data_IF_118762330542
#
_entry.id   IF_118762330542
#
_cell.length_a   1.000
_cell.length_b   1.000
_cell.length_c   1.000
_cell.angle_alpha   90.00
_cell.angle_beta   90.00
_cell.angle_gamma   90.00
#
_symmetry.space_group_name_H-M   'P 1'
#
loop_
_entity.id
_entity.type
_entity.pdbx_description
1 polymer ?
#
# COMPACT_ATOMS: atom_id res chain seq x y z
N UNK A 1 -21.78 22.38 -3.20
CA UNK A 1 -21.83 21.69 -1.83
C UNK A 1 -21.89 19.79 -2.60
N UNK A 2 -23.03 19.56 -3.19
CA UNK A 2 -22.70 18.19 -4.08
C UNK A 2 -21.41 17.76 -4.90
N UNK A 3 -21.42 19.02 -5.73
CA UNK A 3 -20.21 18.44 -6.80
C UNK A 3 -19.04 19.19 -6.35
N UNK A 4 -18.58 19.23 -5.20
CA UNK A 4 -17.43 19.57 -4.67
C UNK A 4 -17.06 18.71 -3.58
N UNK A 5 -18.42 17.87 -2.73
CA UNK A 5 -17.64 16.22 -2.46
C UNK A 5 -17.56 15.35 -3.34
N UNK A 6 -17.95 15.68 -4.38
CA UNK A 6 -17.74 14.63 -5.83
C UNK A 6 -16.33 14.48 -6.26
N UNK A 7 -15.92 15.85 -6.17
CA UNK A 7 -14.73 16.28 -6.62
C UNK A 7 -13.67 15.67 -6.09
N UNK A 8 -13.72 16.06 -4.44
CA UNK A 8 -12.92 15.28 -3.11
C UNK A 8 -12.92 13.62 -3.25
N UNK A 9 -14.19 13.22 -3.39
CA UNK A 9 -13.93 12.04 -3.70
C UNK A 9 -13.14 11.13 -4.67
N UNK A 10 -13.28 11.88 -5.98
CA UNK A 10 -12.56 11.30 -6.80
C UNK A 10 -11.29 11.73 -7.02
N UNK A 11 -10.83 13.09 -6.59
CA UNK A 11 -9.62 13.17 -6.31
C UNK A 11 -8.88 12.41 -5.09
N UNK A 12 -9.74 11.88 -4.07
CA UNK A 12 -8.91 11.12 -3.33
C UNK A 12 -8.69 9.62 -3.87
N UNK A 13 -9.49 9.15 -4.58
CA UNK A 13 -9.52 8.03 -5.10
C UNK A 13 -8.40 7.68 -6.56
N UNK A 14 -8.27 9.11 -6.78
CA UNK A 14 -6.83 9.12 -8.27
C UNK A 14 -5.53 8.66 -6.87
N UNK A 15 -5.26 9.34 -6.07
CA UNK A 15 -4.21 10.19 -4.94
C UNK A 15 -4.25 8.44 -4.77
N UNK A 16 -5.12 7.50 -4.41
CA UNK A 16 -5.44 6.53 -3.31
C UNK A 16 -4.42 5.44 -4.39
N UNK A 17 -5.06 6.29 -5.72
CA UNK A 17 -4.18 4.59 -6.72
C UNK A 17 -2.98 4.90 -7.17
N UNK A 18 -2.41 6.41 -7.07
CA UNK A 18 -1.04 6.74 -6.80
C UNK A 18 -0.37 5.95 -5.95
N UNK A 19 -0.93 5.39 -5.04
CA UNK A 19 0.05 4.94 -3.37
C UNK A 19 -0.56 3.37 -3.84
N UNK A 20 -1.17 2.88 -3.79
CA UNK A 20 -1.79 1.54 -4.20
C UNK A 20 -1.33 0.81 -5.54
N UNK A 21 -1.87 1.43 -6.51
CA UNK A 21 -1.31 0.83 -7.98
C UNK A 21 0.29 1.21 -8.37
N UNK A 22 0.58 2.40 -8.15
CA UNK A 22 1.85 3.29 -7.99
C UNK A 22 3.07 2.59 -6.93
N UNK A 23 3.24 3.22 -5.75
CA UNK A 23 3.77 3.38 -4.70
C UNK A 23 4.54 1.98 -4.33
N UNK A 24 3.38 1.42 -3.91
CA UNK A 24 2.96 -0.12 -3.37
C UNK A 24 3.81 -1.28 -4.03
N UNK A 25 2.00 -0.97 -5.44
CA UNK A 25 2.41 -2.55 -6.12
C UNK A 25 3.69 -2.53 -7.22
N UNK A 26 3.39 -1.15 -7.84
CA UNK A 26 4.55 -1.12 -8.81
C UNK A 26 6.13 -1.26 -8.49
N UNK A 27 5.94 -0.43 -7.76
CA UNK A 27 7.87 0.26 -7.49
C UNK A 27 7.83 -0.31 -6.58
N UNK A 28 7.30 -0.36 -5.24
CA UNK A 28 7.74 -1.41 -4.10
C UNK A 28 7.81 -2.64 -4.38
N UNK A 29 6.88 -3.87 -5.02
CA UNK A 29 7.08 -4.82 -4.98
C UNK A 29 7.62 -5.50 -6.37
N UNK A 30 7.34 -4.58 -7.00
CA UNK A 30 7.42 -4.92 -8.73
C UNK A 30 6.42 -6.06 -8.82
N UNK A 31 5.40 -5.95 -8.95
CA UNK A 31 4.44 -6.80 -9.29
C UNK A 31 3.62 -6.86 -10.00
N UNK A 32 3.82 -6.10 -10.89
CA UNK A 32 3.62 -5.91 -12.34
C UNK A 32 4.66 -4.80 -13.04
N UNK A 33 4.51 -4.75 -14.36
CA UNK A 33 5.37 -3.72 -15.21
C UNK A 33 4.05 -2.89 -15.97
N UNK A 34 4.50 -1.41 -16.14
CA UNK A 34 3.76 -0.45 -16.37
C UNK A 34 4.10 -0.01 -17.89
N UNK A 35 4.12 0.46 -18.98
CA UNK A 35 4.99 1.47 -19.68
C UNK A 35 4.85 2.76 -19.47
N UNK A 36 5.53 3.34 -19.83
CA UNK A 36 5.88 4.83 -19.46
C UNK A 36 4.42 5.93 -19.37
N UNK A 37 3.38 6.01 -20.28
CA UNK A 37 1.79 6.95 -20.37
C UNK A 37 1.77 6.32 -18.56
N UNK A 38 1.21 4.86 -18.45
CA UNK A 38 1.01 5.07 -17.29
C UNK A 38 1.97 4.89 -15.75
N UNK A 39 3.15 4.88 -16.13
CA UNK A 39 4.18 5.48 -14.96
C UNK A 39 3.56 6.55 -14.73
N UNK A 40 3.40 7.31 -15.62
CA UNK A 40 3.69 9.07 -15.16
C UNK A 40 2.23 9.35 -14.88
N UNK A 41 1.28 9.00 -15.00
CA UNK A 41 -0.68 8.54 -14.70
C UNK A 41 -0.04 8.53 -13.33
N UNK A 42 0.40 7.62 -13.18
CA UNK A 42 0.72 6.80 -11.44
C UNK A 42 1.60 7.97 -10.76
N UNK A 43 2.82 8.56 -11.05
CA UNK A 43 3.73 9.37 -10.56
C UNK A 43 2.37 10.71 -10.27
N UNK A 44 2.24 11.39 -11.13
CA UNK A 44 1.00 12.05 -10.97
C UNK A 44 -0.03 12.10 -9.51
N UNK A 45 -0.39 10.92 -9.70
CA UNK A 45 -1.32 10.31 -8.83
C UNK A 45 -0.54 10.45 -7.52
N UNK A 46 0.30 9.86 -7.16
CA UNK A 46 1.38 10.11 -5.73
C UNK A 46 1.25 11.14 -5.75
N UNK A 47 1.64 12.10 -6.28
CA UNK A 47 2.02 13.48 -6.01
C UNK A 47 0.68 14.39 -5.40
N UNK A 48 -0.62 13.81 -6.05
CA UNK A 48 -2.18 14.33 -5.28
C UNK A 48 -2.13 13.57 -3.92
N UNK A 49 -1.21 12.55 -3.82
CA UNK A 49 -1.71 11.85 -2.33
C UNK A 49 -0.64 12.62 -1.26
N UNK A 50 0.19 12.77 -1.45
CA UNK A 50 1.36 13.96 -1.03
C UNK A 50 1.65 12.71 0.38
N UNK A 51 2.05 11.96 0.51
CA UNK A 51 2.09 11.24 1.96
C UNK A 51 3.07 11.59 2.66
N UNK A 52 4.07 12.98 2.69
CA UNK A 52 4.92 13.46 3.18
C UNK A 52 5.18 13.39 4.71
N UNK A 53 6.30 13.22 4.90
CA UNK A 53 7.16 12.94 6.59
C UNK A 53 7.89 14.45 6.51
N UNK A 54 7.69 15.24 7.62
CA UNK A 54 8.21 16.38 7.57
C UNK A 54 9.58 16.12 8.72
N UNK A 55 10.05 14.93 8.85
CA UNK A 55 11.21 14.54 9.68
C UNK A 55 12.44 14.52 9.44
N UNK A 56 12.70 14.52 7.63
CA UNK A 56 14.14 13.95 7.56
C UNK A 56 15.15 14.82 7.17
N UNK A 57 16.51 15.42 7.60
CA UNK A 57 16.86 16.69 7.94
C UNK A 57 17.68 17.48 6.68
N UNK A 58 16.94 16.99 5.58
CA UNK A 58 17.30 17.41 3.90
C UNK A 58 15.67 18.53 4.01
N UNK A 59 15.93 19.85 3.95
CA UNK A 59 15.39 20.82 3.34
C UNK A 59 15.28 20.58 1.79
N UNK A 60 14.20 20.62 1.01
CA UNK A 60 12.79 20.14 1.46
C UNK A 60 12.55 19.04 2.15
N UNK A 61 11.52 18.79 3.41
CA UNK A 61 11.15 17.51 3.40
C UNK A 61 11.00 16.88 1.95
N UNK A 62 10.71 15.56 1.77
CA UNK A 62 10.95 15.05 0.82
C UNK A 62 10.21 13.62 1.41
N UNK A 63 9.06 12.93 0.95
CA UNK A 63 8.47 11.55 0.85
C UNK A 63 8.43 11.08 -0.73
N UNK A 64 8.91 11.22 -1.14
CA UNK A 64 8.82 10.89 -2.96
C UNK A 64 8.86 9.67 -3.42
N UNK A 65 8.67 9.37 -4.02
CA UNK A 65 8.61 7.83 -4.55
C UNK A 65 9.75 6.75 -4.24
N UNK A 66 10.68 7.53 -4.25
CA UNK A 66 11.98 6.65 -3.97
C UNK A 66 12.05 6.38 -2.18
N UNK A 67 11.22 7.26 -1.72
CA UNK A 67 11.96 7.18 -0.23
C UNK A 67 10.75 6.33 0.33
N UNK A 68 9.52 6.49 -0.09
CA UNK A 68 8.22 6.17 0.47
C UNK A 68 8.60 4.26 -0.08
N UNK A 69 9.24 4.17 -1.42
CA UNK A 69 9.31 2.90 -1.83
C UNK A 69 10.38 2.17 -0.92
N UNK A 70 11.73 3.07 -0.57
CA UNK A 70 12.35 2.60 0.39
C UNK A 70 12.27 1.79 1.70
N UNK A 71 11.10 2.74 2.30
CA UNK A 71 10.66 2.54 3.44
C UNK A 71 10.27 1.58 3.66
N UNK A 72 9.04 1.48 2.43
CA UNK A 72 7.87 0.03 2.77
C UNK A 72 9.15 -1.11 2.04
N UNK A 73 9.75 -1.54 1.79
CA UNK A 73 10.59 -2.46 1.44
C UNK A 73 11.89 -2.80 2.63
N UNK A 74 11.81 -1.87 3.48
CA UNK A 74 12.57 -1.58 4.75
C UNK A 74 10.87 -2.43 5.55
N UNK A 75 10.29 -2.03 5.75
CA UNK A 75 8.66 -2.54 6.46
C UNK A 75 8.64 -3.89 5.85
N UNK A 76 9.06 -4.21 4.94
CA UNK A 76 8.52 -5.68 4.53
C UNK A 76 9.51 -6.84 5.61
N UNK A 77 10.38 -6.25 5.11
CA UNK A 77 12.01 -6.74 5.56
C UNK A 77 11.92 -7.32 7.04
N UNK A 78 11.79 -6.28 7.78
CA UNK A 78 12.09 -6.52 8.76
C UNK A 78 10.78 -6.02 10.02
N UNK A 79 9.52 -6.61 9.52
CA UNK A 79 8.20 -5.77 10.21
C UNK A 79 8.60 -6.32 11.58
N UNK A 80 7.79 -5.42 12.20
CA UNK A 80 8.20 -5.83 14.02
C UNK A 80 9.16 -5.44 14.48
N UNK A 81 10.13 -4.98 13.79
CA UNK A 81 11.27 -4.88 14.39
C UNK A 81 11.85 -3.21 14.81
N UNK A 82 13.00 -2.73 15.56
CA UNK A 82 13.41 -1.79 15.26
C UNK A 82 13.68 -0.30 14.00
N UNK A 83 13.90 -1.69 12.86
CA UNK A 83 14.39 -1.13 11.71
C UNK A 83 13.37 -1.01 10.68
N UNK A 84 11.84 -1.22 11.54
CA UNK A 84 10.48 -1.09 10.64
C UNK A 84 9.94 0.14 10.88
N UNK A 85 10.05 1.32 9.97
CA UNK A 85 9.65 2.97 10.36
C UNK A 85 8.68 2.80 10.83
N UNK A 86 7.38 2.27 11.43
CA UNK A 86 5.92 2.01 12.07
C UNK A 86 5.68 1.15 12.26
N UNK A 87 6.81 0.62 13.31
CA UNK A 87 6.67 -0.79 13.98
C UNK A 87 5.34 -0.79 14.72
N UNK A 88 4.68 -1.69 14.91
CA UNK A 88 3.21 -2.12 15.39
C UNK A 88 3.49 -2.54 16.54
N UNK A 89 4.47 -3.38 17.14
CA UNK A 89 4.84 -3.48 18.57
C UNK A 89 4.96 -2.13 19.32
N UNK A 90 5.34 -0.65 18.69
CA UNK A 90 5.15 0.36 19.95
C UNK A 90 4.14 1.11 20.20
N UNK A 91 2.74 0.34 19.35
CA UNK A 91 0.90 0.50 19.72
C UNK A 91 0.46 0.78 18.45
N UNK A 92 -0.44 1.36 18.83
CA UNK A 92 -1.50 1.56 17.50
C UNK A 92 -1.44 3.45 17.13
N UNK A 93 -1.00 3.91 18.39
CA UNK A 93 -0.82 5.19 17.68
C UNK A 93 1.00 5.66 17.01
N UNK A 94 1.87 4.98 17.65
CA UNK A 94 2.95 4.95 16.85
C UNK A 94 2.71 4.61 15.49
N UNK A 95 2.08 3.58 14.92
CA UNK A 95 2.15 2.60 13.81
C UNK A 95 1.04 3.82 12.94
N UNK A 96 0.20 4.53 13.73
CA UNK A 96 -0.74 5.24 12.73
C UNK A 96 -0.01 6.60 12.30
N UNK A 97 0.37 7.21 13.63
CA UNK A 97 0.97 8.64 12.77
C UNK A 97 2.44 9.11 13.60
N UNK A 98 2.32 8.41 14.59
CA UNK A 98 3.23 8.84 15.91
C UNK A 98 4.95 8.44 15.34
N UNK A 99 4.90 7.69 14.54
CA UNK A 99 6.39 7.73 13.78
C UNK A 99 6.45 9.07 12.62
N UNK A 100 5.49 9.39 12.27
CA UNK A 100 5.83 10.51 11.37
C UNK A 100 6.26 11.92 12.65
N UNK A 101 5.93 11.80 13.62
CA UNK A 101 5.87 12.84 15.07
C UNK A 101 7.41 13.04 15.83
N UNK A 102 8.00 11.86 15.14
CA UNK A 102 9.39 11.66 16.03
C UNK A 102 11.12 11.26 14.66
N UNK A 103 11.93 11.23 15.25
CA UNK A 103 12.67 10.67 14.32
C UNK A 103 12.59 9.17 13.76
N UNK A 104 13.30 8.68 12.98
CA UNK A 104 12.86 7.27 12.85
C UNK A 104 14.25 6.55 13.77
N UNK A 105 13.91 5.36 13.74
CA UNK A 105 15.02 4.89 14.76
C UNK A 105 16.32 4.29 14.38
N UNK A 106 17.79 4.66 14.86
CA UNK A 106 18.89 4.27 13.70
C UNK A 106 18.92 3.31 12.95
N UNK A 107 18.16 2.44 13.30
CA UNK A 107 18.28 0.77 12.60
C UNK A 107 17.17 1.14 11.30
N UNK A 108 16.09 2.13 11.11
CA UNK A 108 15.62 2.21 10.10
C UNK A 108 16.45 2.68 9.07
N UNK A 109 17.72 3.69 9.25
CA UNK A 109 18.61 4.20 8.40
C UNK A 109 19.62 2.80 8.05
N UNK A 110 20.15 2.07 8.75
CA UNK A 110 21.29 1.45 8.54
C UNK A 110 20.65 -0.03 7.89
N UNK A 111 19.60 -0.59 8.39
CA UNK A 111 18.77 -1.39 7.00
C UNK A 111 18.39 -0.71 5.71
N UNK A 112 17.78 0.59 5.98
CA UNK A 112 17.44 0.93 4.69
C UNK A 112 18.32 0.80 3.75
N UNK A 113 19.56 1.29 4.09
CA UNK A 113 20.93 1.37 3.14
C UNK A 113 21.03 -0.01 2.94
N UNK A 114 20.87 -0.71 3.52
CA UNK A 114 20.76 -2.86 2.55
C UNK A 114 20.13 -3.12 2.19
N UNK A 115 18.68 -1.96 1.55
CA UNK A 115 18.18 -2.67 0.35
C UNK A 115 18.11 -1.56 -0.63
N UNK A 116 18.30 -2.79 -1.61
CA UNK A 116 18.20 -2.37 -2.75
C UNK A 116 17.36 -1.49 -3.65
N UNK A 117 18.02 -0.22 -3.70
CA UNK A 117 17.01 0.62 -4.53
C UNK A 117 17.18 1.12 -6.21
N UNK A 118 18.44 0.16 -6.57
CA UNK A 118 18.87 0.52 -7.93
C UNK A 118 18.21 1.06 -9.25
N UNK A 119 17.24 0.00 -9.01
CA UNK A 119 16.09 -0.31 -10.05
C UNK A 119 15.12 1.37 -9.61
N UNK A 120 14.85 1.96 -8.80
CA UNK A 120 14.42 3.24 -8.64
C UNK A 120 15.18 4.23 -8.98
N UNK A 121 16.40 4.21 -9.13
CA UNK A 121 17.26 5.49 -9.57
C UNK A 121 17.72 5.32 -11.13
N UNK A 122 17.23 4.41 -11.57
CA UNK A 122 17.25 3.98 -13.10
C UNK A 122 15.58 4.43 -13.85
N UNK A 123 14.78 4.07 -13.32
CA UNK A 123 13.76 4.55 -13.53
C UNK A 123 13.76 6.30 -13.94
N UNK A 124 13.66 7.06 -15.16
CA UNK A 124 13.56 8.55 -15.55
C UNK A 124 12.14 8.96 -14.48
N UNK A 125 10.89 8.42 -14.34
CA UNK A 125 10.00 8.84 -13.36
C UNK A 125 10.21 9.15 -12.10
N UNK A 126 10.99 8.20 -11.54
CA UNK A 126 11.03 8.29 -10.39
C UNK A 126 12.09 9.46 -10.02
N UNK A 127 13.06 9.86 -10.80
CA UNK A 127 14.09 10.25 -10.63
C UNK A 127 13.34 11.93 -11.29
N UNK A 128 12.83 11.81 -11.88
CA UNK A 128 11.77 13.60 -12.20
C UNK A 128 11.00 13.62 -11.25
N UNK A 129 10.23 12.83 -11.05
CA UNK A 129 9.52 13.15 -9.62
C UNK A 129 9.86 13.57 -8.31
N UNK A 130 11.23 12.83 -7.81
CA UNK A 130 12.10 13.61 -6.81
C UNK A 130 12.41 14.37 -6.92
N UNK A 131 13.10 15.04 -8.33
CA UNK A 131 13.74 16.45 -8.57
C UNK A 131 12.46 17.76 -8.44
N UNK A 132 11.23 17.39 -8.74
CA UNK A 132 10.52 17.98 -8.93
C UNK A 132 9.39 17.85 -7.32
N UNK A 133 9.25 17.09 -6.52
CA UNK A 133 8.28 16.62 -5.79
C UNK A 133 7.56 17.72 -5.14
N UNK A 134 8.01 18.76 -4.36
CA UNK A 134 7.73 19.51 -4.24
C UNK A 134 7.03 20.66 -4.70
N UNK A 135 7.28 21.30 -5.78
CA UNK A 135 6.46 22.09 -6.36
C UNK A 135 5.18 21.27 -7.14
N UNK A 136 5.37 19.98 -7.75
CA UNK A 136 4.67 19.16 -8.34
C UNK A 136 3.38 18.55 -6.96
N UNK A 137 3.52 18.52 -5.67
CA UNK A 137 2.69 17.83 -4.66
C UNK A 137 2.22 19.42 -4.41
N UNK A 138 2.82 20.58 -4.30
CA UNK A 138 2.18 21.92 -3.80
C UNK A 138 0.89 22.27 -4.83
N UNK A 139 1.48 22.07 -6.21
CA UNK A 139 0.13 22.11 -7.13
C UNK A 139 -0.98 21.41 -7.34
N UNK A 140 -0.58 19.90 -7.64
CA UNK A 140 -1.32 18.52 -7.57
C UNK A 140 -2.46 18.41 -6.17
N UNK A 141 -1.49 18.79 -5.09
CA UNK A 141 -2.11 18.22 -4.25
C UNK A 141 -3.54 18.87 -3.33
N UNK A 142 -2.86 20.08 -3.60
CA UNK A 142 -3.02 21.83 -2.54
C UNK A 142 -3.57 22.34 -3.71
N UNK A 143 -3.05 23.19 -4.67
CA UNK A 143 -3.46 24.38 -5.53
C UNK A 143 -4.81 24.21 -5.88
N UNK A 144 -4.41 22.78 -7.12
CA UNK A 144 -5.43 22.76 -8.31
C UNK A 144 -6.82 21.92 -7.37
N UNK A 145 -6.84 21.41 -6.25
CA UNK A 145 -8.07 20.91 -6.03
C UNK A 145 -8.76 22.42 -5.11
N UNK A 146 -8.07 23.08 -4.84
CA UNK A 146 -8.52 24.41 -4.30
C UNK A 146 -9.38 25.41 -4.71
N UNK A 147 -8.44 25.53 -6.32
CA UNK A 147 -9.43 26.17 -7.37
C UNK A 147 -10.20 25.48 -8.48
N UNK A 148 -10.12 24.25 -8.97
CA UNK A 148 -10.83 23.82 -9.85
C UNK A 148 -12.27 23.62 -9.61
N UNK A 149 -12.51 23.36 -8.36
CA UNK A 149 -14.10 23.21 -7.81
C UNK A 149 -15.02 25.08 -8.07
N UNK A 150 -13.94 25.86 -7.84
CA UNK A 150 -14.43 27.38 -7.51
C UNK A 150 -14.51 27.63 -8.92
N UNK A 151 -13.34 27.24 -10.30
CA UNK A 151 -14.07 27.73 -11.36
C UNK A 151 -14.67 26.66 -12.28
N UNK A 152 -14.85 25.33 -11.72
CA UNK A 152 -15.79 24.01 -12.49
C UNK A 152 -16.87 23.96 -12.15
N UNK A 153 -17.37 24.45 -10.70
CA UNK A 153 -18.75 24.19 -10.71
C UNK A 153 -19.37 25.64 -9.51
N UNK A 154 -18.72 26.56 -9.62
CA UNK A 154 -19.20 27.90 -8.77
C UNK A 154 -19.32 27.66 -7.46
N UNK A 155 -17.98 26.53 -6.78
CA UNK A 155 -18.05 26.67 -5.42
C UNK A 155 -17.65 27.33 -4.50
N UNK A 156 -17.83 28.24 -3.36
CA UNK A 156 -16.96 29.05 -2.63
C UNK A 156 -15.31 28.79 -2.65
N UNK A 157 -14.32 29.44 -2.60
CA UNK A 157 -13.14 29.10 -2.46
C UNK A 157 -12.61 28.17 -1.05
N UNK A 158 -13.45 28.98 -0.31
CA UNK A 158 -13.49 28.22 1.34
C UNK A 158 -13.83 26.96 1.53
N UNK A 159 -15.17 26.61 0.42
CA UNK A 159 -15.70 25.12 0.79
C UNK A 159 -14.29 24.06 -0.58
N UNK A 160 -13.96 24.80 -1.14
CA UNK A 160 -13.09 24.37 -2.43
C UNK A 160 -11.78 23.95 -1.36
N UNK A 161 -11.08 24.90 -0.64
CA UNK A 161 -9.88 24.88 0.04
C UNK A 161 -10.32 23.93 1.33
N UNK A 162 -11.09 23.63 2.39
CA UNK A 162 -11.49 22.91 3.22
C UNK A 162 -11.46 21.72 3.21
N UNK A 163 -12.66 21.50 1.83
CA UNK A 163 -13.03 20.42 1.78
C UNK A 163 -12.91 19.49 0.67
N UNK A 164 -12.54 20.04 -0.18
CA UNK A 164 -11.86 19.35 -1.71
C UNK A 164 -10.28 18.95 -1.53
N UNK A 165 -9.19 20.12 -0.77
CA UNK A 165 -8.30 19.64 -0.47
C UNK A 165 -7.95 19.55 0.84
N UNK A 166 -7.92 20.13 2.04
CA UNK A 166 -7.60 19.35 3.49
C UNK A 166 -8.67 18.70 4.16
N UNK A 167 -9.87 18.05 3.74
CA UNK A 167 -10.54 17.07 4.21
C UNK A 167 -9.97 15.76 3.52
N UNK A 168 -10.26 15.88 2.28
CA UNK A 168 -10.14 14.99 1.53
C UNK A 168 -8.14 14.44 1.86
N UNK A 169 -7.16 15.43 1.80
CA UNK A 169 -6.16 15.12 2.00
C UNK A 169 -5.76 14.36 3.58
N UNK A 170 -6.60 15.31 4.74
CA UNK A 170 -6.78 13.87 6.06
C UNK A 170 -7.02 12.91 5.89
N UNK A 171 -7.96 12.60 5.22
CA UNK A 171 -8.82 11.43 5.16
C UNK A 171 -8.16 10.39 4.58
N UNK A 172 -7.21 10.94 3.17
CA UNK A 172 -6.22 10.06 2.67
C UNK A 172 -5.50 9.58 3.36
N UNK A 173 -4.74 10.71 4.13
CA UNK A 173 -3.68 10.37 5.04
C UNK A 173 -4.14 8.90 6.21
N UNK A 174 -5.16 9.35 7.16
CA UNK A 174 -5.76 8.37 7.86
C UNK A 174 -5.65 6.85 6.99
N UNK A 175 -6.92 7.40 6.21
CA UNK A 175 -6.54 5.41 5.36
C UNK A 175 -5.41 4.98 5.26
N UNK A 176 -4.79 5.47 4.70
CA UNK A 176 -3.32 5.07 4.44
C UNK A 176 -2.57 4.05 5.97
N UNK A 177 -2.42 5.17 6.73
CA UNK A 177 -2.27 5.06 7.83
C UNK A 177 -2.68 3.55 8.93
N UNK A 178 -4.05 3.64 8.59
CA UNK A 178 -5.12 2.53 9.05
C UNK A 178 -4.37 0.93 8.62
N UNK A 179 -3.72 1.34 7.48
CA UNK A 179 -2.93 -0.28 7.08
C UNK A 179 -1.69 -0.50 7.72
N UNK A 180 -0.68 0.77 8.18
CA UNK A 180 0.24 0.47 9.22
C UNK A 180 -0.08 -0.17 10.46
N UNK A 181 -1.46 0.64 10.69
CA UNK A 181 -2.05 0.32 12.38
C UNK A 181 -2.62 -0.85 12.55
N UNK A 182 -4.29 -0.54 12.04
CA UNK A 182 -5.08 -1.44 11.85
C UNK A 182 -4.95 -2.86 11.45
N UNK A 183 -4.61 -2.75 10.47
CA UNK A 183 -4.39 -4.20 9.68
C UNK A 183 -2.80 -5.05 9.95
N UNK A 184 -2.13 -4.46 10.82
CA UNK A 184 -1.15 -4.98 11.76
C UNK A 184 -1.86 -5.49 12.96
N UNK A 185 -2.78 -4.94 13.14
CA UNK A 185 -3.23 -4.85 14.66
C UNK A 185 -4.75 -6.00 14.59
N UNK A 186 -6.06 -6.05 14.11
CA UNK A 186 -7.18 -6.46 14.51
C UNK A 186 -7.45 -6.59 12.95
N UNK A 187 -7.78 -8.35 12.73
CA UNK A 187 -8.43 -8.96 11.73
C UNK A 187 -8.34 -10.46 11.73
N UNK A 188 -8.43 -11.17 10.97
CA UNK A 188 -7.93 -12.46 10.71
C UNK A 188 -6.58 -13.06 10.32
N UNK A 189 -5.84 -13.94 10.56
CA UNK A 189 -4.87 -14.25 9.87
C UNK A 189 -4.90 -15.74 9.34
N UNK A 190 -5.18 -15.93 7.85
CA UNK A 190 -6.16 -17.29 7.08
C UNK A 190 -4.79 -17.53 6.69
N UNK A 191 -3.92 -17.12 6.19
CA UNK A 191 -2.01 -17.20 5.36
C UNK A 191 -1.32 -17.88 6.64
N UNK A 192 -1.07 -16.64 7.53
CA UNK A 192 -0.09 -16.88 8.33
C UNK A 192 -0.01 -15.78 9.65
N UNK A 193 -0.15 -16.87 10.83
CA UNK A 193 -0.87 -16.88 12.02
C UNK A 193 0.38 -15.94 13.10
N UNK A 194 1.88 -16.35 12.42
CA UNK A 194 2.80 -15.84 13.11
C UNK A 194 3.33 -14.28 13.01
N UNK A 195 2.42 -13.99 12.15
CA UNK A 195 3.34 -12.66 11.73
C UNK A 195 1.81 -11.37 11.85
N UNK A 196 2.23 -10.23 12.38
CA UNK A 196 1.33 -8.82 12.39
C UNK A 196 0.15 -8.84 12.08
N UNK A 197 0.91 -8.91 10.92
CA UNK A 197 -0.19 -8.58 9.64
C UNK A 197 -1.54 -9.36 9.57
N UNK A 198 -2.51 -8.57 9.64
CA UNK A 198 -4.27 -9.38 9.34
C UNK A 198 -4.64 -8.86 8.23
N UNK A 199 -6.32 -9.80 7.75
CA UNK A 199 -7.00 -9.47 7.06
C UNK A 199 -8.31 -8.38 7.53
N UNK A 200 -8.61 -7.17 7.30
CA UNK A 200 -9.15 -6.09 7.80
C UNK A 200 -10.07 -5.59 6.72
N UNK A 201 -11.64 -6.29 6.68
CA UNK A 201 -12.55 -5.32 5.69
C UNK A 201 -12.89 -4.11 5.67
N UNK A 202 -12.70 -3.79 6.97
CA UNK A 202 -12.62 -2.40 7.02
C UNK A 202 -12.07 -1.38 6.68
N UNK A 203 -10.55 -1.68 6.28
CA UNK A 203 -9.20 -1.14 6.03
C UNK A 203 -9.40 -1.45 4.24
N UNK A 204 -9.69 -2.62 4.03
CA UNK A 204 -10.00 -3.11 2.74
C UNK A 204 -11.39 -1.95 2.07
N UNK A 205 -12.07 -1.49 2.17
CA UNK A 205 -13.18 -0.48 2.06
C UNK A 205 -12.59 0.28 1.82
N UNK A 206 -11.98 1.33 2.71
CA UNK A 206 -11.27 2.37 2.85
C UNK A 206 -10.08 3.09 1.99
N UNK A 207 -8.96 1.83 1.94
CA UNK A 207 -7.98 1.91 1.73
C UNK A 207 -7.61 1.21 0.50
N UNK A 208 -9.13 1.41 -0.39
CA UNK A 208 -8.82 0.74 -2.28
C UNK A 208 -8.59 -0.88 -2.26
N UNK A 209 -8.72 -1.45 -1.59
CA UNK A 209 -7.87 -3.29 -1.18
C UNK A 209 -7.17 -3.31 -0.21
N UNK A 210 -6.42 -2.35 0.17
CA UNK A 210 -5.37 -2.73 0.92
C UNK A 210 -5.31 -3.68 1.74
N UNK A 211 -6.96 -3.36 2.63
CA UNK A 211 -6.88 -4.28 3.71
C UNK A 211 -6.44 -5.79 3.85
N UNK A 212 -6.18 -6.31 3.20
CA UNK A 212 -5.82 -7.81 2.92
C UNK A 212 -4.48 -8.18 3.00
N UNK A 213 -4.53 -7.60 4.26
CA UNK A 213 -2.82 -6.98 4.75
C UNK A 213 -1.86 -8.77 5.13
N UNK A 214 -2.69 -9.88 5.71
CA UNK A 214 -2.36 -11.10 6.05
C UNK A 214 -1.46 -11.60 4.36
N UNK A 215 -2.21 -11.93 3.78
CA UNK A 215 -2.24 -12.31 1.99
C UNK A 215 -0.85 -11.50 1.87
N UNK A 216 -1.03 -10.11 1.62
CA UNK A 216 0.41 -9.10 1.39
C UNK A 216 1.27 -9.45 2.15
N UNK A 217 1.43 -9.88 2.89
CA UNK A 217 2.91 -9.56 4.02
C UNK A 217 3.11 -11.22 3.67
N UNK A 218 2.45 -12.50 3.19
CA UNK A 218 2.37 -13.80 3.07
C UNK A 218 3.61 -13.78 1.71
N UNK A 219 2.63 -12.69 0.54
CA UNK A 219 2.85 -12.94 -0.50
C UNK A 219 3.09 -11.55 -1.08
N UNK A 220 4.14 -10.90 -1.03
CA UNK A 220 4.26 -9.54 -1.14
C UNK A 220 4.39 -9.08 -2.54
N UNK A 221 4.45 -10.58 -3.46
CA UNK A 221 4.96 -10.01 -5.13
C UNK A 221 3.50 -9.76 -5.91
N UNK A 222 2.11 -10.93 -5.46
CA UNK A 222 1.07 -10.54 -6.16
C UNK A 222 0.77 -9.52 -6.32
N UNK A 223 0.12 -9.00 -7.34
CA UNK A 223 -0.19 -7.69 -8.31
C UNK A 223 -1.29 -7.14 -7.32
N UNK A 224 -2.59 -8.53 -7.31
CA UNK A 224 -3.68 -8.19 -6.44
C UNK A 224 -3.53 -7.75 -5.24
N UNK A 225 -2.29 -8.02 -4.24
CA UNK A 225 -2.51 -8.36 -2.90
C UNK A 225 -3.43 -8.79 -2.31
N UNK A 226 -4.55 -9.85 -2.77
CA UNK A 226 -5.57 -10.66 -1.98
C UNK A 226 -5.84 -11.52 -2.76
N UNK A 227 -6.18 -12.52 -2.00
CA UNK A 227 -6.59 -13.89 -2.92
C UNK A 227 -8.04 -13.22 -3.13
N UNK A 228 -9.04 -12.75 -2.88
CA UNK A 228 -10.28 -12.94 -3.08
C UNK A 228 -10.07 -11.90 -4.50
N UNK A 229 -9.52 -11.54 -5.17
CA UNK A 229 -8.87 -10.56 -6.40
C UNK A 229 -10.29 -9.26 -6.49
N UNK A 230 -11.21 -9.32 -6.94
CA UNK A 230 -12.43 -7.78 -7.17
C UNK A 230 -12.79 -7.53 -6.49
N UNK A 231 -13.38 -8.29 -5.34
CA UNK A 231 -14.67 -7.89 -4.65
C UNK A 231 -14.82 -6.85 -3.93
N UNK A 232 -13.64 -6.11 -3.52
CA UNK A 232 -13.46 -4.98 -2.67
C UNK A 232 -12.21 -4.63 -2.69
N UNK A 233 -11.05 -4.68 -3.88
CA UNK A 233 -10.25 -4.05 -4.51
C UNK A 233 -10.20 -3.57 -5.53
N UNK A 234 -10.72 -2.36 -5.16
CA UNK A 234 -10.40 -1.31 -6.45
C UNK A 234 -9.45 -0.93 -7.39
N UNK A 235 -8.12 -1.21 -6.66
CA UNK A 235 -6.55 -1.16 -7.14
C UNK A 235 -6.63 -1.91 -8.19
N UNK A 236 -6.74 -3.38 -8.10
CA UNK A 236 -6.59 -4.41 -9.04
C UNK A 236 -7.54 -4.35 -10.14
N UNK A 237 -8.67 -3.86 -9.70
CA UNK A 237 -9.42 -3.66 -11.31
C UNK A 237 -8.78 -2.80 -11.94
N UNK A 238 -8.01 -1.74 -11.26
CA UNK A 238 -7.49 -0.49 -12.06
C UNK A 238 -6.56 -1.11 -12.91
N UNK A 239 -5.83 -2.07 -12.05
CA UNK A 239 -4.32 -2.15 -12.78
C UNK A 239 -4.70 -3.35 -14.11
N UNK A 240 -5.81 -4.23 -13.76
CA UNK A 240 -6.12 -5.33 -14.91
C UNK A 240 -6.78 -4.26 -16.34
N UNK A 241 -7.56 -3.10 -15.38
CA UNK A 241 -8.28 -2.40 -17.03
C UNK A 241 -6.96 -1.88 -17.54
N UNK A 242 -5.83 -1.38 -17.08
CA UNK A 242 -4.68 -0.84 -17.52
C UNK A 242 -3.93 -1.88 -18.25
N UNK A 243 -4.17 -2.98 -18.39
CA UNK A 243 -3.50 -4.55 -18.47
C UNK A 243 -4.40 -4.52 -19.91
N UNK A 244 -5.88 -4.84 -19.74
CA UNK A 244 -6.64 -4.87 -21.08
C UNK A 244 -6.01 -3.76 -22.09
N UNK A 245 -5.41 -2.83 -21.86
CA UNK A 245 -5.15 -1.14 -22.85
C UNK A 245 -4.11 -1.57 -23.21
N UNK A 246 -3.22 -2.55 -22.60
CA UNK A 246 -1.86 -2.70 -22.46
C UNK A 246 -0.84 -1.50 -22.12
N UNK A 247 -1.30 -1.14 -21.06
CA UNK A 247 -0.53 0.27 -20.37
C UNK A 247 0.07 -0.55 -19.11
N UNK A 248 -0.41 -2.22 -18.54
CA UNK A 248 0.50 -2.42 -17.48
C UNK A 248 0.27 -3.74 -17.89
N UNK A 249 1.49 -4.96 -17.82
CA UNK A 249 1.83 -6.10 -18.19
C UNK A 249 2.84 -6.90 -17.31
N UNK A 250 2.93 -8.05 -17.55
CA UNK A 250 3.92 -9.16 -16.49
C UNK A 250 3.07 -9.09 -15.13
N UNK A 251 2.00 -9.31 -15.39
CA UNK A 251 0.96 -9.14 -13.84
C UNK A 251 1.28 -10.62 -13.21
N UNK A 252 2.01 -10.50 -11.80
CA UNK A 252 2.29 -11.78 -10.91
C UNK A 252 0.92 -12.07 -10.31
N UNK A 253 1.10 -13.12 -9.83
CA UNK A 253 -0.28 -13.65 -9.17
C UNK A 253 0.36 -15.15 -8.48
N UNK A 254 -0.17 -15.34 -7.23
CA UNK A 254 0.29 -16.75 -6.25
C UNK A 254 -0.68 -18.23 -7.01
N UNK A 255 -0.03 -18.84 -7.39
CA UNK A 255 -0.64 -19.82 -7.70
C UNK A 255 -1.61 -20.89 -6.88
N UNK A 256 -3.06 -21.04 -6.61
CA UNK A 256 -4.19 -20.71 -5.66
C UNK A 256 -3.59 -22.19 -4.87
N UNK A 257 -2.65 -23.32 -5.88
CA UNK A 257 -2.06 -24.25 -5.10
C UNK A 257 -1.21 -24.22 -3.76
N UNK A 258 -0.40 -22.65 -3.95
CA UNK A 258 0.45 -22.19 -3.61
C UNK A 258 -0.05 -21.53 -2.07
N UNK A 259 -1.29 -20.87 -2.15
CA UNK A 259 -1.90 -20.28 -1.22
C UNK A 259 -2.49 -21.23 -0.57
N UNK A 260 -3.24 -22.53 -0.96
CA UNK A 260 -3.68 -23.65 0.18
C UNK A 260 -2.76 -23.76 0.91
N UNK A 261 -1.80 -24.33 0.49
CA UNK A 261 -0.45 -25.06 1.14
C UNK A 261 -0.21 -24.34 2.15
N UNK A 262 0.06 -22.74 1.92
CA UNK A 262 0.58 -21.97 3.00
C UNK A 262 -0.32 -22.09 3.88
N UNK A 263 -1.91 -21.78 3.71
CA UNK A 263 -2.90 -21.27 4.72
C UNK A 263 -3.40 -23.07 5.91
N UNK A 264 -2.60 -23.89 5.39
CA UNK A 264 -2.98 -25.31 5.84
C UNK A 264 -1.54 -25.32 6.84
N UNK A 265 -0.27 -24.86 6.20
CA UNK A 265 0.81 -24.88 7.32
C UNK A 265 1.21 -23.76 7.97
N UNK A 266 0.45 -22.79 7.96
CA UNK A 266 0.85 -21.94 8.68
C UNK A 266 -0.33 -20.68 9.05
N UNK A 267 -1.83 -21.18 8.50
CA UNK A 267 -3.08 -20.11 8.79
C UNK A 267 -3.09 -20.36 10.15
N UNK A 268 -4.69 -19.51 10.04
CA UNK A 268 -5.10 -19.63 11.79
C UNK A 268 -6.35 -20.59 12.01
N UNK A 269 -6.50 -21.00 10.91
CA UNK A 269 -7.96 -21.92 10.60
C UNK A 269 -9.20 -21.00 10.51
N UNK A 270 -8.93 -19.95 9.81
CA UNK A 270 -10.08 -18.79 9.64
C UNK A 270 -10.06 -18.90 8.23
N UNK A 271 -10.89 -19.17 7.58
CA UNK A 271 -11.05 -19.42 5.94
C UNK A 271 -12.24 -18.72 5.89
N UNK A 272 -11.62 -17.05 5.43
CA UNK A 272 -12.48 -15.52 4.64
C UNK A 272 -12.81 -15.07 5.91
N UNK A 273 -12.34 -14.06 6.34
CA UNK A 273 -12.46 -12.51 6.91
C UNK A 273 -14.02 -12.09 6.83
N UNK A 274 -15.36 -12.75 5.47
CA UNK A 274 -15.87 -12.38 4.71
C UNK A 274 -17.33 -13.65 4.62
N UNK A 275 -16.73 -14.51 5.54
CA UNK A 275 -17.72 -15.52 5.51
C UNK A 275 -18.69 -15.19 6.86
N UNK A 276 -20.23 -15.33 6.68
CA UNK A 276 -20.97 -14.90 8.16
C UNK A 276 -20.81 -15.42 8.82
N UNK A 277 -20.51 -15.15 10.17
CA UNK A 277 -20.81 -15.88 11.75
C UNK A 277 -22.13 -16.87 11.91
N UNK A 278 -22.70 -17.00 10.93
CA UNK A 278 -24.05 -18.01 11.12
C UNK A 278 -23.77 -19.13 10.43
N UNK A 279 -22.51 -19.75 9.71
CA UNK A 279 -22.04 -20.48 9.13
C UNK A 279 -21.61 -21.81 9.39
N UNK A 280 -21.34 -21.90 11.14
CA UNK A 280 -20.36 -22.81 11.35
C UNK A 280 -20.84 -23.99 11.97
N UNK A 281 -21.01 -24.84 11.25
CA UNK A 281 -21.56 -25.87 11.26
C UNK A 281 -20.51 -27.34 11.73
N UNK A 282 -19.78 -27.77 12.54
CA UNK A 282 -19.31 -28.74 12.64
C UNK A 282 -18.57 -29.31 11.31
N UNK A 283 -17.48 -29.41 10.93
CA UNK A 283 -16.52 -30.86 10.89
C UNK A 283 -15.36 -30.99 11.60
N UNK A 284 -15.62 -31.44 12.43
CA UNK A 284 -13.93 -32.56 12.95
C UNK A 284 -13.75 -33.45 12.05
N UNK A 285 -12.86 -33.41 11.62
CA UNK A 285 -12.05 -34.20 10.19
C UNK A 285 -10.54 -34.20 10.95
N UNK A 286 -10.30 -35.43 11.21
CA UNK A 286 -8.87 -36.16 11.99
C UNK A 286 -8.00 -36.32 10.81
N UNK A 287 -6.65 -35.91 10.90
CA UNK A 287 -5.45 -35.90 10.09
C UNK A 287 -3.97 -35.41 10.74
N UNK A 288 -3.69 -36.68 10.21
CA UNK A 288 -2.49 -37.14 10.93
C UNK A 288 -0.96 -36.28 10.15
N UNK A 289 -0.05 -36.02 11.44
CA UNK A 289 0.90 -35.45 11.25
C UNK A 289 2.06 -35.61 10.41
N UNK A 290 2.49 -35.28 9.96
CA UNK A 290 3.71 -35.05 8.89
C UNK A 290 4.48 -33.89 8.66
N UNK A 291 5.59 -33.72 9.13
CA UNK A 291 6.70 -32.71 9.16
C UNK A 291 7.22 -32.67 7.59
N UNK A 292 6.90 -31.60 6.93
CA UNK A 292 7.26 -31.28 5.59
C UNK A 292 8.88 -30.41 6.00
N UNK A 293 10.23 -30.60 5.63
CA UNK A 293 11.38 -29.96 6.06
C UNK A 293 11.37 -28.51 4.77
N UNK A 294 12.10 -27.76 5.80
CA UNK A 294 12.29 -25.96 5.75
C UNK A 294 12.58 -26.07 3.95
N UNK A 295 12.51 -25.33 3.21
CA UNK A 295 12.76 -24.69 2.00
C UNK A 295 13.52 -23.41 2.50
N UNK A 296 15.07 -23.52 1.70
CA UNK A 296 16.07 -22.40 2.52
C UNK A 296 15.50 -21.49 1.19
N UNK A 297 15.02 -19.94 1.97
CA UNK A 297 14.98 -18.42 1.56
C UNK A 297 15.75 -17.93 -0.02
N UNK A 298 16.91 -18.69 -0.22
CA UNK A 298 17.95 -18.14 -1.51
C UNK A 298 17.23 -18.93 -2.19
N UNK A 299 16.63 -19.38 -3.01
CA UNK A 299 16.35 -20.14 -4.43
C UNK A 299 15.01 -19.10 -5.14
N UNK A 300 14.40 -18.66 -4.39
CA UNK A 300 13.26 -17.34 -4.70
C UNK A 300 14.11 -16.04 -5.45
N UNK A 301 15.21 -16.18 -5.30
CA UNK A 301 15.78 -15.11 -6.39
C UNK A 301 17.14 -15.31 -6.83
N UNK A 302 16.52 -16.51 -8.07
CA UNK A 302 17.57 -16.35 -9.24
C UNK A 302 18.37 -15.29 -9.62
N UNK A 303 19.59 -15.31 -9.16
CA UNK A 303 20.78 -15.09 -10.22
C UNK A 303 20.70 -15.89 -11.35
N UNK A 304 21.16 -15.20 -12.33
CA UNK A 304 21.76 -15.64 -13.45
C UNK A 304 23.02 -14.93 -13.80
N UNK A 305 24.26 -15.46 -13.70
CA UNK A 305 25.14 -14.84 -14.46
C UNK A 305 24.93 -14.50 -16.12
#
# INVERSE_FOLDING_TARGET
>A
MDDCRTAAIVIGQLAGLGVTAGAHRLWSHRSYKARLPLRIVLMLFNCLACQESLKDRAFPPQNDLYEWTRDHRVHHKYSETDADPHNVNRGFFFAHVGWLMCKKHPEVFRKGKAVDCSDLLQDPVIRFQRRWYVPLTAVLCFYLPSVLPYHMFGESYWNAFFVSTMTRYVFSLNFTWLVNSAAHLWGNKPYDRHISPAENAFVSLVAIGEGFHNYHHTFPWDYRTSELGWKINVTSIFIEAMAAIGQAYDLKTVPPSVVEQRMLRTGDGTKDCFDDPANHSSSAGSGVHAHPEEVPYEEVFGHKD
#
